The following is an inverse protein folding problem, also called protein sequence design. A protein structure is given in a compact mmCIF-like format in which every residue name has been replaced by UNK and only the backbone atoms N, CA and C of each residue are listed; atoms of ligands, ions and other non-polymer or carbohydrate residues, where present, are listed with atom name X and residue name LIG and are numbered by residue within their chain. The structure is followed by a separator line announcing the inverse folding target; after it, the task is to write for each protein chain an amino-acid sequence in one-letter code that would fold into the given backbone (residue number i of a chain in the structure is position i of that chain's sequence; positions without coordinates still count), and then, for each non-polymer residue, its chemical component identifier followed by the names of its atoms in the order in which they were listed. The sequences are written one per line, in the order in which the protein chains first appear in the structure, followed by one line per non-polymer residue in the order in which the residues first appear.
data_IF_667964043597
#
_entry.id   IF_667964043597
#
_cell.length_a   1.000
_cell.length_b   1.000
_cell.length_c   1.000
_cell.angle_alpha   90.00
_cell.angle_beta   90.00
_cell.angle_gamma   90.00
#
_symmetry.space_group_name_H-M   'P 1'
#
loop_
_entity.id
_entity.type
_entity.pdbx_description
1 polymer ?
#
# COMPACT_ATOMS: atom_id res chain seq x y z
N UNK A 1 -5.18 -37.96 33.16
CA UNK A 1 -6.14 -37.17 33.02
C UNK A 1 -5.71 -35.60 33.06
N UNK A 2 -4.33 -35.51 33.68
CA UNK A 2 -4.20 -34.20 33.73
C UNK A 2 -3.33 -33.43 32.58
N UNK A 3 -2.84 -34.15 31.63
CA UNK A 3 -1.94 -33.87 30.50
C UNK A 3 -2.75 -33.61 29.24
N UNK A 4 -3.87 -34.05 29.39
CA UNK A 4 -4.56 -34.02 28.07
C UNK A 4 -5.49 -32.70 27.75
N UNK A 5 -5.67 -32.10 29.35
CA UNK A 5 -6.00 -30.88 29.60
C UNK A 5 -5.29 -29.64 29.72
N UNK A 6 -3.88 -29.55 29.71
CA UNK A 6 -3.09 -29.04 29.87
C UNK A 6 -2.58 -28.26 28.22
N UNK A 7 -2.88 -29.97 26.81
CA UNK A 7 -2.38 -29.96 25.51
C UNK A 7 -3.63 -28.93 25.00
N UNK A 8 -4.91 -29.64 25.54
CA UNK A 8 -6.44 -28.89 25.20
C UNK A 8 -6.30 -26.96 25.08
N UNK A 9 -5.32 -26.85 26.14
CA UNK A 9 -5.26 -25.62 26.74
C UNK A 9 -4.38 -24.57 25.75
N UNK A 10 -2.92 -25.55 25.23
CA UNK A 10 -2.26 -25.20 24.41
C UNK A 10 -2.44 -24.67 23.34
N UNK A 11 -3.60 -25.74 22.61
CA UNK A 11 -3.69 -25.58 21.40
C UNK A 11 -4.65 -24.87 21.03
N UNK A 12 -5.66 -24.06 21.94
CA UNK A 12 -6.81 -23.14 22.20
C UNK A 12 -5.98 -22.09 22.15
N UNK A 13 -4.51 -22.34 23.31
CA UNK A 13 -3.80 -20.08 23.15
C UNK A 13 -3.23 -20.02 21.95
N UNK A 14 -2.89 -21.44 20.90
CA UNK A 14 -2.17 -21.21 19.75
C UNK A 14 -3.24 -20.34 18.65
N UNK A 15 -4.24 -21.12 18.33
CA UNK A 15 -5.57 -20.92 17.70
C UNK A 15 -5.87 -18.79 17.70
N UNK A 16 -5.63 -18.11 18.54
CA UNK A 16 -5.93 -16.83 18.89
C UNK A 16 -4.89 -16.15 18.06
N UNK A 17 -3.94 -16.57 17.85
CA UNK A 17 -2.56 -15.60 17.23
C UNK A 17 -2.81 -15.99 15.44
N UNK A 18 -3.36 -16.73 14.54
CA UNK A 18 -3.91 -16.83 13.43
C UNK A 18 -4.83 -15.64 13.14
N UNK A 19 -5.32 -14.91 13.86
CA UNK A 19 -6.42 -13.96 13.51
C UNK A 19 -6.11 -12.51 13.21
N UNK A 20 -4.83 -11.79 12.64
CA UNK A 20 -4.29 -10.51 12.24
C UNK A 20 -3.96 -10.81 11.00
N UNK A 21 -4.14 -11.41 10.00
CA UNK A 21 -3.94 -11.34 8.88
C UNK A 21 -5.19 -9.93 8.15
N UNK A 22 -5.32 -9.24 8.82
CA UNK A 22 -6.55 -8.05 7.99
C UNK A 22 -5.59 -6.77 8.17
N UNK A 23 -5.69 -6.50 7.19
CA UNK A 23 -4.63 -5.27 6.95
C UNK A 23 -5.49 -4.25 7.54
N UNK A 24 -4.69 -3.48 8.26
CA UNK A 24 -5.10 -2.63 9.13
C UNK A 24 -6.30 -1.39 8.46
N UNK A 25 -6.01 -1.04 6.79
CA UNK A 25 -6.65 -0.50 6.05
C UNK A 25 -8.01 -1.06 5.91
N UNK A 26 -8.32 -2.33 5.56
CA UNK A 26 -9.11 -3.18 5.08
C UNK A 26 -10.95 -2.50 6.08
N UNK A 27 -10.64 -1.62 7.19
CA UNK A 27 -11.87 -0.96 7.11
C UNK A 27 -12.58 0.30 6.18
N UNK A 28 -11.43 0.67 5.54
CA UNK A 28 -12.42 1.05 4.36
C UNK A 28 -12.52 1.21 2.88
N UNK A 29 -12.28 -0.39 2.82
CA UNK A 29 -12.70 -1.05 1.82
C UNK A 29 -14.38 -1.25 0.84
N UNK A 30 -15.02 -0.85 1.94
CA UNK A 30 -16.78 -0.79 2.32
C UNK A 30 -16.72 0.36 2.43
N UNK A 31 -16.04 1.15 3.01
CA UNK A 31 -16.72 2.89 3.44
C UNK A 31 -17.21 3.79 2.72
N UNK A 32 -18.46 4.38 2.56
CA UNK A 32 -19.11 5.54 1.91
C UNK A 32 -18.02 6.23 1.71
N UNK A 33 -17.86 6.96 0.55
CA UNK A 33 -17.30 8.02 0.04
C UNK A 33 -15.60 7.60 -0.45
N UNK A 34 -15.63 6.15 -0.25
CA UNK A 34 -14.24 5.78 -0.48
C UNK A 34 -14.25 5.05 -2.19
N UNK A 35 -13.19 5.67 -2.70
CA UNK A 35 -13.01 4.23 -3.86
C UNK A 35 -11.84 3.91 -3.50
N UNK A 36 -11.90 2.55 -3.87
CA UNK A 36 -11.56 1.01 -3.21
C UNK A 36 -10.76 0.36 -4.64
N UNK A 37 -9.22 -0.20 -4.42
CA UNK A 37 -9.06 -0.58 -5.41
C UNK A 37 -7.69 -1.62 -4.49
N UNK A 38 -8.63 -2.87 -4.85
CA UNK A 38 -7.93 -4.09 -4.34
C UNK A 38 -7.04 -5.51 -5.74
N UNK A 39 -5.97 -5.51 -5.51
CA UNK A 39 -5.41 -6.42 -6.37
C UNK A 39 -4.51 -7.14 -5.70
N UNK A 40 -5.00 -8.74 -6.18
CA UNK A 40 -4.25 -9.63 -4.94
C UNK A 40 -3.13 -10.43 -6.05
N UNK A 41 -2.15 -10.85 -5.61
CA UNK A 41 -1.41 -12.04 -6.18
C UNK A 41 -1.81 -12.58 -7.34
N UNK A 42 -2.95 -13.67 -6.82
CA UNK A 42 -3.76 -13.70 -8.14
C UNK A 42 -4.13 -13.59 -9.64
N UNK A 43 -4.18 -12.03 -9.08
CA UNK A 43 -4.99 -11.50 -10.61
C UNK A 43 -3.40 -10.94 -11.03
N UNK A 44 -2.73 -10.47 -10.20
CA UNK A 44 -1.07 -9.91 -10.66
C UNK A 44 -0.28 -11.30 -11.88
N UNK A 45 -0.31 -12.42 -11.32
CA UNK A 45 -0.16 -13.25 -11.86
C UNK A 45 -1.17 -13.93 -13.22
N UNK A 46 -2.42 -13.31 -13.52
CA UNK A 46 -2.97 -13.88 -14.44
C UNK A 46 -2.93 -12.87 -15.62
N UNK A 47 -2.42 -11.19 -15.24
CA UNK A 47 -2.13 -10.26 -15.95
C UNK A 47 -0.78 -10.85 -16.53
N UNK A 48 -0.14 -10.63 -15.68
CA UNK A 48 1.33 -11.13 -16.42
C UNK A 48 1.23 -12.72 -17.71
N UNK A 49 0.19 -13.26 -17.23
CA UNK A 49 0.10 -14.41 -18.62
C UNK A 49 -0.21 -13.88 -19.61
N UNK A 50 -1.54 -13.11 -19.06
CA UNK A 50 -2.48 -12.30 -20.65
C UNK A 50 -1.77 -11.26 -21.10
N UNK A 51 -0.33 -10.53 -20.68
CA UNK A 51 -0.26 -9.12 -21.29
C UNK A 51 0.69 -9.46 -22.43
N UNK A 52 0.78 -8.55 -23.52
CA UNK A 52 1.23 -8.73 -24.77
C UNK A 52 2.97 -8.63 -24.43
N UNK A 53 3.94 -9.53 -25.08
CA UNK A 53 5.43 -9.94 -24.94
C UNK A 53 5.67 -8.60 -25.19
N UNK A 54 5.28 -7.03 -24.66
CA UNK A 54 5.84 -6.06 -25.40
C UNK A 54 6.55 -5.39 -24.48
N UNK A 55 6.24 -5.86 -22.83
CA UNK A 55 6.72 -4.78 -22.10
C UNK A 55 7.35 -6.21 -20.75
N UNK A 56 8.43 -6.81 -21.16
CA UNK A 56 9.54 -7.58 -20.08
C UNK A 56 9.25 -7.58 -18.61
N UNK A 57 9.94 -6.05 -18.70
CA UNK A 57 10.07 -5.48 -17.67
C UNK A 57 8.81 -5.23 -16.54
N UNK A 58 7.66 -4.70 -17.02
CA UNK A 58 6.14 -4.77 -16.31
C UNK A 58 6.14 -5.59 -16.13
N UNK A 59 6.24 -7.07 -17.17
CA UNK A 59 5.41 -8.32 -16.22
C UNK A 59 6.43 -9.08 -15.71
N UNK A 60 7.58 -8.96 -15.46
CA UNK A 60 8.78 -8.65 -14.74
C UNK A 60 8.33 -8.35 -13.14
N UNK A 61 8.05 -7.27 -13.31
CA UNK A 61 7.41 -6.26 -11.50
C UNK A 61 6.01 -6.82 -11.43
N UNK A 62 5.01 -7.27 -11.99
CA UNK A 62 3.83 -7.48 -11.41
C UNK A 62 3.77 -9.15 -11.05
N UNK A 63 4.71 -9.84 -11.57
CA UNK A 63 4.65 -11.02 -11.55
C UNK A 63 5.04 -11.35 -9.59
N UNK A 64 6.22 -10.05 -9.34
CA UNK A 64 6.93 -10.69 -7.91
C UNK A 64 5.84 -9.38 -6.69
N UNK A 65 4.72 -9.15 -6.96
CA UNK A 65 3.34 -8.20 -6.50
C UNK A 65 2.90 -9.28 -5.44
N UNK A 66 2.63 -9.11 -4.64
CA UNK A 66 1.69 -10.11 -3.51
C UNK A 66 0.29 -9.08 -3.35
N UNK A 67 0.47 -8.03 -3.05
CA UNK A 67 -0.49 -7.14 -3.12
C UNK A 67 -0.66 -5.45 -3.28
N UNK A 68 -1.45 -5.23 -4.17
CA UNK A 68 -1.83 -3.76 -4.45
C UNK A 68 -2.78 -3.01 -3.52
N UNK A 69 -3.01 -2.40 -2.62
CA UNK A 69 -4.47 -1.68 -2.20
C UNK A 69 -4.52 -0.41 -2.39
N UNK A 70 -5.20 0.19 -2.69
CA UNK A 70 -5.80 2.01 -2.97
C UNK A 70 -6.53 2.48 -2.63
N UNK A 71 -6.97 3.43 -1.49
CA UNK A 71 -8.00 3.71 -1.05
C UNK A 71 -8.07 5.63 -1.09
N UNK A 72 -8.93 6.00 -2.08
CA UNK A 72 -8.99 7.31 -1.83
C UNK A 72 -10.25 7.73 -1.80
N UNK A 73 -10.58 9.30 -1.24
CA UNK A 73 -11.30 9.64 -0.77
C UNK A 73 -11.42 11.22 -1.21
N UNK A 74 -12.49 11.91 -1.58
CA UNK A 74 -12.07 13.43 -1.37
C UNK A 74 -12.99 13.93 0.01
N UNK A 75 -13.14 12.86 1.10
CA UNK A 75 -14.39 13.30 2.05
C UNK A 75 -13.51 13.72 3.01
N UNK A 76 -13.42 14.60 4.04
CA UNK A 76 -12.26 15.60 4.83
C UNK A 76 -12.23 14.80 5.94
N UNK A 77 -13.41 14.09 5.99
CA UNK A 77 -13.71 13.31 7.69
C UNK A 77 -13.25 11.92 7.56
N UNK A 78 -13.45 10.98 6.02
CA UNK A 78 -12.72 9.94 5.97
C UNK A 78 -11.23 10.47 5.53
N UNK A 79 -10.43 11.28 5.17
CA UNK A 79 -9.46 11.52 4.79
C UNK A 79 -8.58 11.56 6.78
N UNK A 80 -9.75 12.38 7.46
CA UNK A 80 -8.53 12.81 8.72
C UNK A 80 -8.74 10.84 9.15
N UNK A 81 -9.66 10.17 9.52
CA UNK A 81 -9.55 8.69 9.42
C UNK A 81 -8.34 8.35 8.84
N UNK A 82 -8.26 8.42 7.85
CA UNK A 82 -7.29 7.54 6.94
C UNK A 82 -5.87 7.90 7.82
N UNK A 83 -5.96 9.08 7.54
CA UNK A 83 -4.49 9.90 8.37
C UNK A 83 -3.70 9.32 10.10
N UNK A 84 -5.46 8.60 10.63
CA UNK A 84 -5.04 8.30 12.04
C UNK A 84 -4.79 6.76 12.18
N UNK A 85 -5.33 6.36 10.89
CA UNK A 85 -4.61 4.80 10.84
C UNK A 85 -3.55 4.88 10.29
N UNK A 86 -2.76 5.85 9.00
CA UNK A 86 -1.68 6.02 8.61
C UNK A 86 -0.55 6.11 9.49
N UNK A 87 -0.88 6.83 10.67
CA UNK A 87 -0.23 7.20 11.87
C UNK A 87 0.01 6.10 12.64
N UNK A 88 -1.06 5.31 13.30
CA UNK A 88 -0.88 3.94 14.18
C UNK A 88 0.24 2.57 13.41
N UNK A 89 -0.19 2.77 11.59
CA UNK A 89 0.74 2.09 11.04
C UNK A 89 1.77 2.08 10.82
N UNK A 90 2.60 3.39 10.93
CA UNK A 90 3.80 3.58 10.59
C UNK A 90 4.48 3.84 12.07
N UNK A 91 3.83 3.86 13.41
CA UNK A 91 4.21 3.41 14.74
C UNK A 91 4.67 1.80 15.55
N UNK A 92 3.91 0.76 14.62
CA UNK A 92 3.51 -0.21 14.65
C UNK A 92 4.51 -1.20 13.49
N UNK A 93 4.90 -0.69 12.52
CA UNK A 93 5.59 -1.05 11.75
C UNK A 93 7.43 -0.53 11.34
N UNK A 94 7.95 -1.79 10.58
CA UNK A 94 9.19 -1.11 10.53
C UNK A 94 9.72 -0.68 9.14
N UNK A 95 8.71 0.79 9.15
CA UNK A 95 9.26 1.31 8.10
C UNK A 95 9.84 2.64 7.87
N UNK A 96 10.59 2.63 7.12
CA UNK A 96 11.60 3.79 7.06
C UNK A 96 10.90 5.06 6.15
N UNK A 97 10.82 5.82 6.51
CA UNK A 97 10.54 7.33 5.70
C UNK A 97 11.68 7.45 4.32
N UNK A 98 10.87 7.54 3.40
CA UNK A 98 12.02 7.47 1.76
C UNK A 98 11.83 8.73 1.29
N UNK A 99 10.47 9.43 1.20
CA UNK A 99 10.26 10.82 1.04
C UNK A 99 9.30 11.19 1.76
N UNK A 100 9.15 12.62 1.54
CA UNK A 100 8.23 14.37 2.25
C UNK A 100 8.26 15.00 1.23
N UNK A 101 7.04 14.98 0.40
CA UNK A 101 6.82 16.44 -0.23
C UNK A 101 5.69 17.06 0.43
N UNK A 102 5.75 18.65 0.40
CA UNK A 102 4.86 19.18 1.02
C UNK A 102 4.54 20.54 0.06
N UNK A 103 3.61 20.38 -0.58
CA UNK A 103 3.22 21.59 -1.88
C UNK A 103 2.01 22.16 -1.56
N UNK A 104 1.50 23.53 -1.50
CA UNK A 104 -0.04 24.13 -1.81
C UNK A 104 -0.66 23.56 -0.96
N UNK A 105 -0.23 22.90 0.38
CA UNK A 105 -1.56 22.20 1.50
C UNK A 105 -1.58 20.55 1.10
N UNK A 106 -1.11 20.07 -0.10
CA UNK A 106 -1.04 18.56 -0.56
C UNK A 106 0.40 18.15 0.64
N UNK A 107 0.39 17.56 1.16
CA UNK A 107 1.54 16.37 1.68
C UNK A 107 1.41 14.67 1.65
N UNK A 108 2.37 14.82 0.48
CA UNK A 108 3.09 13.56 0.49
C UNK A 108 4.04 12.52 0.67
N UNK A 109 3.66 11.67 1.73
CA UNK A 109 4.79 10.68 2.28
C UNK A 109 4.68 9.18 1.63
N UNK A 110 6.09 8.95 1.74
CA UNK A 110 6.24 7.74 0.74
C UNK A 110 7.26 6.83 1.84
N UNK A 111 6.88 5.62 2.63
CA UNK A 111 7.42 4.95 3.39
C UNK A 111 7.59 3.32 2.74
N UNK A 112 8.84 3.13 2.64
CA UNK A 112 9.41 1.40 2.84
C UNK A 112 9.66 0.90 4.13
N UNK A 113 9.73 -0.45 3.47
CA UNK A 113 9.75 -1.62 4.54
C UNK A 113 11.18 -2.55 3.33
N UNK A 114 12.44 -2.90 4.52
CA UNK A 114 13.47 -3.05 3.68
C UNK A 114 13.17 -4.30 3.29
N UNK A 115 13.36 -5.02 1.87
CA UNK A 115 13.89 -6.23 1.14
C UNK A 115 14.83 -6.85 1.18
N UNK A 116 15.23 -7.30 0.23
CA UNK A 116 16.57 -8.49 0.13
C UNK A 116 17.51 -7.81 -0.18
N UNK A 117 17.55 -6.45 -0.50
CA UNK A 117 18.84 -5.48 -0.94
C UNK A 117 18.35 -4.29 -1.15
N UNK A 118 19.35 -3.09 -0.61
CA UNK A 118 19.10 -1.99 -0.74
C UNK A 118 18.55 -1.31 -2.08
N UNK A 119 18.01 -1.81 -3.11
CA UNK A 119 17.12 -1.88 -4.17
C UNK A 119 15.64 -2.07 -4.72
N UNK A 120 15.31 -3.27 -3.58
CA UNK A 120 14.27 -3.91 -3.50
C UNK A 120 13.85 -4.17 -1.92
N UNK A 121 12.49 -3.39 -1.76
CA UNK A 121 11.40 -3.61 -0.54
C UNK A 121 10.09 -4.87 -0.72
N UNK A 122 9.71 -5.05 0.64
CA UNK A 122 8.99 -5.62 0.87
C UNK A 122 7.69 -5.10 0.92
N UNK A 123 7.85 -3.38 1.01
CA UNK A 123 6.42 -2.87 1.10
C UNK A 123 6.83 -1.53 0.61
N UNK A 124 5.76 -0.91 -0.36
CA UNK A 124 5.65 0.06 -0.81
C UNK A 124 4.91 1.02 -0.26
N UNK A 125 4.73 2.15 0.57
CA UNK A 125 3.55 2.44 1.30
C UNK A 125 3.72 4.23 1.01
N UNK A 126 2.75 4.87 0.47
CA UNK A 126 2.55 6.11 -0.05
C UNK A 126 1.18 6.12 0.73
N UNK A 127 0.97 8.01 1.47
CA UNK A 127 0.10 8.24 1.86
C UNK A 127 0.34 9.92 1.42
N UNK A 128 -0.91 10.47 0.37
CA UNK A 128 -1.02 11.75 0.40
C UNK A 128 -1.99 11.94 1.11
N UNK A 129 -2.31 13.54 1.71
CA UNK A 129 -3.30 13.80 2.02
C UNK A 129 -3.10 15.13 1.97
N UNK A 130 -4.48 15.38 1.28
CA UNK A 130 -4.87 16.96 0.34
C UNK A 130 -5.65 17.86 1.56
N UNK A 131 -5.54 19.51 1.79
CA UNK A 131 -5.54 19.72 3.20
C UNK A 131 -6.39 21.06 3.01
N UNK A 132 -6.86 21.46 1.62
CA UNK A 132 -7.12 22.27 0.94
C UNK A 132 -8.91 22.29 1.55
N UNK A 133 -9.47 23.12 2.34
CA UNK A 133 -11.19 23.43 2.59
C UNK A 133 -11.84 23.66 0.89
N UNK A 134 -11.16 23.88 -0.45
CA UNK A 134 -11.49 24.15 -1.34
C UNK A 134 -10.92 23.33 -2.75
N UNK A 135 -10.05 22.26 -2.21
CA UNK A 135 -9.67 21.45 -3.40
C UNK A 135 -10.50 19.96 -3.82
N UNK A 136 -10.23 20.00 -5.10
CA UNK A 136 -11.42 19.00 -5.99
C UNK A 136 -10.21 18.01 -5.87
N UNK A 137 -9.21 17.84 -4.68
CA UNK A 137 -8.33 16.97 -4.47
C UNK A 137 -8.14 15.76 -3.72
N UNK A 138 -7.76 14.62 -3.92
CA UNK A 138 -8.57 13.57 -2.79
C UNK A 138 -7.41 12.87 -2.26
N UNK A 139 -7.32 12.30 -0.63
CA UNK A 139 -6.90 12.18 0.20
C UNK A 139 -6.29 10.97 -0.28
N UNK A 140 -4.94 10.08 -0.49
CA UNK A 140 -4.89 8.65 -0.77
C UNK A 140 -3.92 7.48 -0.03
N UNK A 141 -4.61 6.57 0.29
CA UNK A 141 -3.48 5.21 0.69
C UNK A 141 -2.86 4.60 -0.69
N UNK A 142 -1.92 4.41 -0.77
CA UNK A 142 -1.51 3.17 -1.68
C UNK A 142 -0.70 2.50 -0.83
N UNK A 143 -0.85 1.14 -0.93
CA UNK A 143 -0.05 -0.43 -0.34
C UNK A 143 0.38 -1.32 -1.04
N UNK A 144 1.84 -1.01 -1.42
CA UNK A 144 2.32 -2.70 -2.61
C UNK A 144 3.15 -2.88 -1.30
N UNK A 145 2.85 -4.37 -1.80
CA UNK A 145 3.47 -5.30 -1.09
C UNK A 145 4.09 -6.69 -2.11
N UNK A 146 5.37 -7.21 -1.58
CA UNK A 146 5.93 -8.09 -2.49
C UNK A 146 7.27 -8.08 -2.81
N UNK A 147 8.09 -8.07 -3.64
CA UNK A 147 9.14 -8.02 -3.96
C UNK A 147 9.57 -7.22 -4.80
N UNK A 148 9.40 -5.72 -4.56
CA UNK A 148 9.42 -4.59 -5.26
C UNK A 148 10.80 -3.69 -5.47
N UNK A 149 11.06 -3.88 -7.02
CA UNK A 149 12.23 -3.13 -7.31
C UNK A 149 11.72 -1.73 -7.44
N UNK A 150 12.71 -0.97 -6.69
CA UNK A 150 12.30 0.61 -6.45
C UNK A 150 12.34 1.26 -7.45
N UNK A 151 13.00 1.11 -8.93
CA UNK A 151 13.11 2.00 -10.19
C UNK A 151 12.00 1.40 -11.04
N UNK A 152 11.56 0.65 -10.66
CA UNK A 152 10.34 -0.31 -11.39
C UNK A 152 8.92 0.58 -10.98
N UNK A 153 9.00 1.25 -9.99
CA UNK A 153 7.81 1.64 -9.24
C UNK A 153 6.45 2.54 -10.03
N UNK A 154 7.39 3.70 -10.78
CA UNK A 154 7.09 4.83 -11.63
C UNK A 154 6.47 3.90 -13.21
N UNK A 155 6.70 2.89 -13.01
CA UNK A 155 6.16 2.16 -14.52
C UNK A 155 4.86 1.45 -14.08
N UNK A 156 4.41 0.77 -13.19
CA UNK A 156 3.45 0.23 -12.43
C UNK A 156 2.69 1.40 -12.23
N UNK A 157 2.69 2.60 -11.29
CA UNK A 157 1.82 3.63 -11.41
C UNK A 157 1.35 4.05 -12.44
N UNK A 158 2.19 4.75 -13.47
CA UNK A 158 1.50 5.32 -15.26
C UNK A 158 0.91 4.18 -15.75
N UNK A 159 1.03 2.82 -15.55
CA UNK A 159 0.32 1.52 -16.16
C UNK A 159 -0.88 1.41 -15.94
N UNK A 160 -0.90 1.58 -14.51
CA UNK A 160 -2.03 1.08 -13.58
C UNK A 160 -3.32 2.63 -13.73
N UNK A 161 -2.66 3.38 -13.63
CA UNK A 161 -3.54 4.69 -13.69
C UNK A 161 -4.35 4.75 -12.72
N UNK A 162 -3.78 4.82 -11.56
CA UNK A 162 -3.97 4.43 -10.16
C UNK A 162 -4.33 6.28 -9.56
N UNK A 163 -5.01 6.23 -8.86
CA UNK A 163 -5.02 7.92 -8.00
C UNK A 163 -3.82 8.06 -6.90
N UNK A 164 -3.68 9.15 -7.39
CA UNK A 164 -2.53 10.05 -6.85
C UNK A 164 -0.70 9.56 -7.71
N UNK A 165 -1.15 8.76 -8.71
CA UNK A 165 -0.19 8.59 -9.46
C UNK A 165 1.15 9.72 -9.73
N UNK A 166 0.04 10.93 -10.72
CA UNK A 166 0.86 11.90 -10.38
C UNK A 166 1.31 12.59 -9.70
N UNK A 167 1.60 12.27 -8.42
CA UNK A 167 2.11 13.19 -7.15
C UNK A 167 3.69 12.79 -7.31
N UNK A 168 4.30 11.39 -7.75
CA UNK A 168 4.89 10.49 -7.89
C UNK A 168 5.65 10.77 -9.31
N UNK A 169 5.16 11.04 -10.23
CA UNK A 169 5.62 12.24 -11.82
C UNK A 169 6.07 13.05 -10.88
N UNK A 170 5.55 13.97 -10.70
CA UNK A 170 6.51 15.09 -9.92
C UNK A 170 7.39 15.16 -8.65
N UNK A 171 7.49 13.96 -8.14
CA UNK A 171 8.44 13.77 -7.22
C UNK A 171 10.00 13.34 -7.83
N UNK A 172 9.44 12.47 -9.19
CA UNK A 172 10.83 12.13 -9.90
C UNK A 172 11.18 13.47 -11.14
N UNK A 173 10.56 14.15 -11.24
CA UNK A 173 11.09 15.42 -12.45
C UNK A 173 11.95 16.00 -11.09
N UNK A 174 11.96 16.54 -9.95
CA UNK A 174 12.54 17.13 -8.75
C UNK A 174 14.00 16.76 -8.96
N UNK A 175 14.05 15.20 -9.07
CA UNK A 175 15.37 14.58 -8.64
C UNK A 175 16.23 15.12 -9.96
N UNK A 176 15.81 15.64 -11.21
CA UNK A 176 16.54 15.26 -12.53
C UNK A 176 17.11 17.13 -12.44
#
# INVERSE_FOLDING_TARGET
MKINRIILAAVLVMSVWMAKAQSQFDKFEDLEGVTSVIVNQKAFSLMSKIGSESDEEYLSLIQNIESLKVFATESVEVANQMEAEVKKYLASGNLEELMRVKDGGSNVIIYVKEGKSEDFVREWFMFVKDGGENSDKESVIISLTGDIDLKQISKLTEKMDLPGGEHLEKANENKS
#
